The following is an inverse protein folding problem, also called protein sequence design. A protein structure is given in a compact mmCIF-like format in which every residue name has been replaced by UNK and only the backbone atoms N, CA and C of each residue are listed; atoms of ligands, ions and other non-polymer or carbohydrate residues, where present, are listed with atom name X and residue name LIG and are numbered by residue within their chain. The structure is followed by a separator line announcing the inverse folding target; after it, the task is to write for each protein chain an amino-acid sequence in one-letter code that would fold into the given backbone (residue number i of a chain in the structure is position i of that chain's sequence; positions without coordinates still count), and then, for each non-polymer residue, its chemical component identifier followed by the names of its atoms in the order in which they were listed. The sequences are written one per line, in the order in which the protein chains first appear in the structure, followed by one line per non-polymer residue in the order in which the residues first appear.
data_IF_369325850954
#
_entry.id   IF_369325850954
#
_cell.length_a   1.000
_cell.length_b   1.000
_cell.length_c   1.000
_cell.angle_alpha   90.00
_cell.angle_beta   90.00
_cell.angle_gamma   90.00
#
_symmetry.space_group_name_H-M   'P 1'
#
loop_
_entity.id
_entity.type
_entity.pdbx_description
1 polymer ?
#
# COMPACT_ATOMS: atom_id res chain seq x y z
N UNK A 1 -17.50 -16.74 13.99
CA UNK A 1 -17.82 -15.26 13.96
C UNK A 1 -17.03 -14.95 15.48
N UNK A 2 -16.25 -14.77 15.45
CA UNK A 2 -14.98 -14.12 16.56
C UNK A 2 -14.84 -12.66 16.47
N UNK A 3 -14.36 -12.07 17.48
CA UNK A 3 -14.12 -10.84 17.34
C UNK A 3 -12.27 -10.55 17.97
N UNK A 4 -11.49 -10.40 17.28
CA UNK A 4 -9.93 -10.07 17.97
C UNK A 4 -9.56 -8.72 18.08
N UNK A 5 -9.31 -7.97 19.05
CA UNK A 5 -8.37 -6.48 18.67
C UNK A 5 -7.76 -6.64 19.97
N UNK A 6 -6.16 -6.45 19.12
CA UNK A 6 -4.70 -6.69 19.66
C UNK A 6 -4.89 -5.14 20.74
N UNK A 7 -5.19 -4.33 20.25
CA UNK A 7 -5.21 -3.17 21.21
C UNK A 7 -3.72 -2.57 20.35
N UNK A 8 -2.46 -2.01 21.54
CA UNK A 8 -1.70 -1.47 21.30
C UNK A 8 -0.46 -1.96 21.77
N UNK A 9 0.68 -1.73 21.03
CA UNK A 9 1.65 -2.76 20.83
C UNK A 9 2.08 -3.14 19.49
N UNK A 10 3.13 -4.04 19.24
CA UNK A 10 3.63 -4.82 18.10
C UNK A 10 2.65 -5.89 18.57
N UNK A 11 1.94 -6.35 17.86
CA UNK A 11 0.97 -7.54 17.76
C UNK A 11 1.35 -8.21 16.55
N UNK A 12 1.05 -9.92 17.18
CA UNK A 12 0.58 -10.50 16.14
C UNK A 12 -0.67 -11.50 16.14
N UNK A 13 -1.18 -11.80 15.15
CA UNK A 13 -2.15 -12.19 14.85
C UNK A 13 -2.18 -13.84 13.81
N UNK A 14 -2.50 -15.04 14.11
CA UNK A 14 -2.16 -15.77 13.17
C UNK A 14 -3.44 -16.83 12.98
N UNK A 15 -4.16 -17.19 12.12
CA UNK A 15 -5.31 -17.88 11.43
C UNK A 15 -4.99 -18.51 10.39
N UNK A 16 -5.63 -19.31 10.26
CA UNK A 16 -5.89 -20.25 8.71
C UNK A 16 -6.86 -19.82 8.03
N UNK A 17 -7.01 -20.04 6.61
CA UNK A 17 -7.29 -19.43 6.06
C UNK A 17 -8.92 -20.12 5.95
N UNK A 18 -9.22 -21.10 5.91
CA UNK A 18 -10.18 -21.38 6.09
C UNK A 18 -11.24 -20.87 7.81
N UNK A 19 -10.21 -20.58 8.58
CA UNK A 19 -11.10 -20.04 9.61
C UNK A 19 -11.42 -18.69 9.52
N UNK A 20 -10.51 -17.65 8.68
CA UNK A 20 -11.11 -16.55 8.50
C UNK A 20 -12.26 -16.29 7.61
N UNK A 21 -13.06 -17.06 7.32
CA UNK A 21 -14.47 -17.14 6.64
C UNK A 21 -15.11 -17.67 7.37
N UNK A 22 -16.00 -16.80 8.21
CA UNK A 22 -16.63 -17.07 9.77
C UNK A 22 -17.20 -15.80 9.46
N UNK A 23 -17.42 -15.16 8.88
CA UNK A 23 -18.35 -13.34 9.46
C UNK A 23 -17.20 -12.67 10.71
N UNK A 24 -15.71 -13.11 10.73
CA UNK A 24 -15.26 -13.04 11.46
C UNK A 24 -14.66 -11.33 11.88
N UNK A 25 -14.20 -10.28 12.78
CA UNK A 25 -13.96 -8.91 12.68
C UNK A 25 -12.07 -9.07 13.32
N UNK A 26 -11.24 -8.82 12.93
CA UNK A 26 -9.72 -8.90 13.29
C UNK A 26 -9.71 -7.55 13.42
N UNK A 27 -9.03 -6.78 14.26
CA UNK A 27 -8.16 -5.86 13.89
C UNK A 27 -6.59 -5.74 15.06
N UNK A 28 -5.86 -5.16 14.52
CA UNK A 28 -4.28 -5.08 14.55
C UNK A 28 -4.59 -3.72 15.61
N UNK A 29 -4.67 -2.65 15.45
CA UNK A 29 -4.98 -1.75 16.39
C UNK A 29 -4.16 -0.38 16.32
N UNK A 30 -3.63 -0.09 17.27
CA UNK A 30 -2.06 1.00 17.27
C UNK A 30 -0.73 0.32 17.35
N UNK A 31 0.51 0.27 16.06
CA UNK A 31 1.46 -0.22 16.80
C UNK A 31 1.58 -0.66 15.15
N UNK A 32 3.14 -1.70 15.22
CA UNK A 32 3.49 -2.47 14.10
C UNK A 32 2.75 -3.89 14.11
N UNK A 33 1.86 -4.30 13.62
CA UNK A 33 0.85 -5.15 13.47
C UNK A 33 0.83 -6.09 12.62
N UNK A 34 0.76 -7.56 12.78
CA UNK A 34 1.16 -8.25 11.52
C UNK A 34 0.14 -9.83 12.14
N UNK A 35 -0.69 -9.36 10.50
CA UNK A 35 -0.96 -11.00 10.28
C UNK A 35 -0.38 -11.73 9.65
N UNK A 36 -0.43 -13.31 10.09
CA UNK A 36 -0.46 -14.59 9.38
C UNK A 36 -1.72 -15.29 9.53
N UNK A 37 -1.42 -15.28 7.74
CA UNK A 37 -2.21 -16.54 7.57
C UNK A 37 -2.01 -17.72 6.26
N UNK A 38 -1.79 -18.49 6.98
CA UNK A 38 -1.80 -20.20 6.56
C UNK A 38 -2.78 -21.43 6.53
N UNK A 39 -2.10 -21.96 5.80
CA UNK A 39 -3.14 -23.08 5.54
C UNK A 39 -3.82 -23.20 3.95
N UNK A 40 -4.70 -23.21 3.29
CA UNK A 40 -5.51 -23.05 1.77
C UNK A 40 -4.93 -24.23 1.23
N UNK A 41 -5.54 -23.96 -0.16
CA UNK A 41 -5.01 -25.35 -1.04
C UNK A 41 -4.78 -23.76 -2.26
N UNK A 42 -4.31 -24.67 -3.12
CA UNK A 42 -3.52 -24.04 -4.48
C UNK A 42 -4.35 -23.19 -5.14
N UNK A 43 -5.70 -23.06 -4.92
CA UNK A 43 -6.84 -22.68 -5.89
C UNK A 43 -7.90 -21.57 -4.90
N UNK A 44 -7.35 -21.81 -3.43
CA UNK A 44 -7.48 -20.14 -2.96
C UNK A 44 -6.68 -19.02 -3.16
N UNK A 45 -7.54 -17.70 -3.07
CA UNK A 45 -7.00 -16.72 -3.21
C UNK A 45 -6.57 -15.80 -2.05
N UNK A 46 -6.14 -15.11 -1.82
CA UNK A 46 -5.52 -14.09 -0.75
C UNK A 46 -5.02 -12.66 -1.59
N UNK A 47 -6.41 -11.53 -1.50
CA UNK A 47 -5.67 -10.48 -1.92
C UNK A 47 -5.93 -9.36 -0.94
N UNK A 48 -4.34 -8.58 -0.81
CA UNK A 48 -4.33 -7.62 0.58
C UNK A 48 -4.19 -6.19 -0.23
N UNK A 49 -5.01 -5.09 0.08
CA UNK A 49 -5.20 -3.97 0.11
C UNK A 49 -4.52 -3.34 1.12
N UNK A 50 -3.20 -3.25 1.92
CA UNK A 50 -2.79 -2.75 3.09
C UNK A 50 -3.15 -1.08 3.17
N UNK A 51 -3.71 -0.47 2.19
CA UNK A 51 -4.53 0.97 2.29
C UNK A 51 -5.72 1.29 2.24
N UNK A 52 -6.52 -0.09 2.23
CA UNK A 52 -7.72 -0.05 2.39
C UNK A 52 -8.36 -0.24 4.19
N UNK A 53 -8.82 1.42 4.62
CA UNK A 53 -9.26 1.63 5.72
C UNK A 53 -10.67 1.23 6.52
N UNK A 54 -11.27 0.46 5.60
CA UNK A 54 -12.13 -0.55 6.02
C UNK A 54 -11.78 -1.82 6.21
N UNK A 55 -11.29 -2.34 5.32
CA UNK A 55 -11.03 -4.36 5.15
C UNK A 55 -9.85 -4.40 3.87
N UNK A 56 -8.68 -4.69 5.08
CA UNK A 56 -6.92 -4.69 4.03
C UNK A 56 -7.73 -6.15 3.52
N UNK A 57 -8.17 -7.46 3.56
CA UNK A 57 -7.94 -8.60 3.05
C UNK A 57 -9.29 -8.89 2.19
N UNK A 58 -9.09 -8.50 0.88
CA UNK A 58 -10.43 -7.74 -0.02
C UNK A 58 -11.22 -9.69 -0.34
N UNK A 59 -10.14 -11.13 -0.13
CA UNK A 59 -10.62 -11.75 -0.99
C UNK A 59 -11.81 -12.84 0.30
N UNK A 60 -11.52 -12.47 1.29
CA UNK A 60 -12.18 -13.21 2.10
C UNK A 60 -13.71 -11.96 2.39
N UNK A 61 -14.34 -12.05 1.83
CA UNK A 61 -15.69 -11.54 2.03
C UNK A 61 -16.37 -11.51 3.74
N UNK A 62 -16.60 -12.66 4.14
CA UNK A 62 -16.95 -12.86 5.20
C UNK A 62 -15.70 -12.68 6.43
N UNK A 63 -14.83 -11.80 6.35
CA UNK A 63 -14.46 -11.01 7.17
C UNK A 63 -13.63 -9.73 7.08
N UNK A 64 -13.98 -8.94 7.95
CA UNK A 64 -13.35 -7.22 8.14
C UNK A 64 -11.87 -7.46 9.01
N UNK A 65 -10.94 -7.26 7.72
CA UNK A 65 -9.48 -7.40 8.69
C UNK A 65 -9.36 -5.94 8.74
N UNK A 66 -8.70 -4.99 9.57
CA UNK A 66 -7.81 -3.88 9.27
C UNK A 66 -7.15 -3.90 10.76
N UNK A 67 -6.16 -2.42 10.34
CA UNK A 67 -5.04 -2.21 11.59
C UNK A 67 -3.52 -2.71 11.04
N UNK A 68 -3.45 -3.54 10.45
CA UNK A 68 -2.12 -4.31 9.95
C UNK A 68 -1.76 -3.83 9.42
N UNK A 69 0.37 -3.44 9.32
CA UNK A 69 1.19 -3.09 8.99
C UNK A 69 2.10 -4.13 8.00
N UNK A 70 1.64 -5.37 8.50
CA UNK A 70 2.67 -6.52 7.92
C UNK A 70 1.60 -7.37 7.52
N UNK A 71 2.14 -8.68 6.70
CA UNK A 71 0.97 -9.70 5.76
C UNK A 71 2.16 -10.45 5.83
N UNK A 72 2.31 -11.82 6.55
CA UNK A 72 2.85 -12.90 6.03
C UNK A 72 1.94 -14.01 6.27
N UNK A 73 2.55 -14.64 4.76
CA UNK A 73 1.66 -15.72 4.15
C UNK A 73 2.81 -16.83 3.51
N UNK A 74 4.05 -17.27 3.93
CA UNK A 74 4.81 -17.91 3.62
C UNK A 74 4.20 -19.72 3.44
N UNK A 75 3.41 -19.51 4.82
CA UNK A 75 3.09 -21.01 4.71
C UNK A 75 1.12 -21.18 4.15
N UNK A 76 0.86 -19.77 3.38
CA UNK A 76 -0.37 -20.00 2.37
C UNK A 76 0.37 -20.68 1.70
N UNK A 77 -0.75 -21.80 0.86
CA UNK A 77 -0.46 -22.65 -0.29
C UNK A 77 -1.21 -21.80 -1.58
N UNK A 78 -1.71 -21.07 -1.26
CA UNK A 78 -2.38 -20.26 -2.43
C UNK A 78 -2.11 -18.89 -2.89
N UNK A 79 -2.68 -18.74 -3.91
CA UNK A 79 -2.55 -17.30 -4.82
C UNK A 79 -2.51 -16.04 -4.13
N UNK A 80 -1.55 -15.41 -3.84
CA UNK A 80 -1.41 -13.94 -3.14
C UNK A 80 -1.39 -12.77 -4.38
N UNK A 81 -2.44 -12.25 -4.09
CA UNK A 81 -2.16 -10.76 -4.66
C UNK A 81 -2.22 -9.35 -4.00
N UNK A 82 -1.49 -8.68 -4.09
CA UNK A 82 -1.35 -7.53 -3.48
C UNK A 82 -1.10 -5.70 -4.48
N UNK A 83 -2.34 -5.25 -4.16
CA UNK A 83 -2.69 -4.25 -4.69
C UNK A 83 -1.96 -2.98 -4.11
N UNK A 84 -1.14 -2.58 -4.71
CA UNK A 84 -0.72 -1.39 -5.13
C UNK A 84 -0.90 0.08 -5.38
N UNK A 85 -1.50 1.20 -4.73
CA UNK A 85 -2.18 2.47 -4.64
C UNK A 85 -1.66 3.32 -5.92
N UNK A 86 -0.56 2.86 -7.02
CA UNK A 86 0.24 3.57 -7.80
C UNK A 86 -0.47 4.24 -8.75
N UNK A 87 -1.76 3.72 -9.36
CA UNK A 87 -2.19 4.39 -10.18
C UNK A 87 -3.42 5.71 -9.47
N UNK A 88 -4.00 5.41 -8.47
CA UNK A 88 -5.08 6.48 -7.88
C UNK A 88 -3.99 7.06 -7.43
N UNK A 89 -2.69 7.47 -6.83
CA UNK A 89 -1.85 8.59 -6.23
C UNK A 89 -1.06 9.50 -7.31
N UNK A 90 -1.23 8.29 -8.33
CA UNK A 90 -0.10 9.28 -9.51
C UNK A 90 -1.34 10.12 -10.36
N UNK A 91 -2.47 9.60 -10.48
CA UNK A 91 -3.53 10.29 -10.84
C UNK A 91 -4.12 11.85 -9.97
N UNK A 92 -4.16 11.76 -8.69
CA UNK A 92 -4.18 12.96 -7.92
C UNK A 92 -2.92 13.95 -7.87
N UNK A 93 -1.57 13.01 -7.65
CA UNK A 93 -0.54 13.70 -8.10
C UNK A 93 -0.29 15.13 -9.11
N UNK A 94 -0.91 13.92 -10.18
CA UNK A 94 -0.64 14.52 -11.67
C UNK A 94 -2.29 15.81 -11.48
N UNK A 95 -3.33 15.73 -11.29
CA UNK A 95 -4.20 16.44 -10.84
C UNK A 95 -4.13 17.92 -10.02
N UNK A 96 -2.79 17.45 -8.89
CA UNK A 96 -2.36 18.30 -8.16
C UNK A 96 -1.48 19.52 -8.88
N UNK A 97 -0.26 18.70 -9.72
CA UNK A 97 0.48 19.57 -10.34
C UNK A 97 -0.32 20.42 -11.27
N UNK A 98 -1.34 19.63 -12.50
CA UNK A 98 -1.83 21.02 -13.65
C UNK A 98 -2.56 21.79 -12.36
N UNK A 99 -3.00 21.60 -11.52
CA UNK A 99 -4.06 22.86 -10.92
C UNK A 99 -2.90 24.07 -10.44
N UNK A 100 -1.44 23.58 -9.77
CA UNK A 100 -0.54 24.31 -9.30
C UNK A 100 0.60 24.83 -10.49
N UNK A 101 0.21 24.40 -11.69
CA UNK A 101 0.58 25.18 -13.25
C UNK A 101 0.12 25.91 -13.48
N UNK A 102 -1.42 25.96 -13.41
CA UNK A 102 -2.75 26.55 -13.77
C UNK A 102 -2.68 27.86 -13.07
N UNK A 103 -2.77 28.13 -11.60
CA UNK A 103 -2.60 28.93 -10.86
C UNK A 103 -1.03 30.19 -11.40
N UNK A 104 0.21 29.25 -11.26
CA UNK A 104 1.38 30.13 -11.80
C UNK A 104 1.35 30.53 -12.97
N UNK A 105 0.18 30.15 -13.74
CA UNK A 105 0.24 31.06 -14.79
C UNK A 105 -0.69 32.78 -14.49
N UNK A 106 -1.89 32.36 -14.33
CA UNK A 106 -1.82 33.84 -13.87
C UNK A 106 -1.43 34.33 -13.33
N UNK A 107 -0.04 34.27 -12.24
CA UNK A 107 1.31 34.96 -11.42
C UNK A 107 1.90 35.48 -12.69
N UNK A 108 2.33 34.94 -13.54
CA UNK A 108 3.57 35.40 -14.61
C UNK A 108 2.95 36.45 -15.40
N UNK A 109 2.32 37.19 -15.34
CA UNK A 109 2.74 38.31 -16.56
C UNK A 109 3.31 39.46 -16.12
N UNK A 110 3.75 39.31 -14.65
CA UNK A 110 5.13 40.46 -14.27
C UNK A 110 6.18 40.11 -14.88
N UNK A 111 6.41 40.91 -16.32
CA UNK A 111 8.14 40.48 -16.46
C UNK A 111 9.58 40.88 -15.63
N UNK A 112 9.99 40.16 -15.27
CA UNK A 112 11.09 40.24 -14.57
C UNK A 112 12.58 39.15 -14.79
N UNK A 113 13.35 39.61 -15.79
CA UNK A 113 14.30 38.92 -15.68
C UNK A 113 15.02 39.09 -15.19
N UNK A 114 15.88 38.06 -14.10
CA UNK A 114 17.18 38.18 -13.72
C UNK A 114 18.57 37.27 -14.15
N UNK A 115 19.18 37.82 -14.62
CA UNK A 115 20.58 37.21 -15.21
C UNK A 115 21.68 37.19 -13.90
N UNK A 116 22.21 36.16 -13.25
CA UNK A 116 23.41 35.96 -12.61
C UNK A 116 24.11 34.79 -12.72
N UNK A 117 25.47 34.30 -12.27
CA UNK A 117 25.93 33.94 -13.26
C UNK A 117 27.04 32.73 -12.30
N UNK A 118 26.51 31.39 -12.54
CA UNK A 118 27.38 30.51 -11.22
C UNK A 118 27.03 28.99 -12.16
N UNK A 119 27.99 28.32 -12.91
CA UNK A 119 27.74 26.95 -13.32
C UNK A 119 27.91 25.59 -11.88
N UNK A 120 28.46 26.29 -10.48
CA UNK A 120 28.49 25.43 -9.60
C UNK A 120 27.81 24.49 -8.87
N UNK A 121 26.48 24.60 -8.61
CA UNK A 121 25.42 24.32 -8.15
C UNK A 121 24.51 23.12 -8.81
N UNK A 122 24.99 22.16 -8.97
CA UNK A 122 23.68 20.86 -9.78
C UNK A 122 23.60 19.87 -8.21
N UNK A 123 22.70 20.20 -7.35
CA UNK A 123 22.45 19.59 -6.29
C UNK A 123 21.15 18.51 -6.70
N UNK A 124 21.98 17.42 -7.70
CA UNK A 124 20.69 16.72 -7.92
C UNK A 124 20.35 16.04 -6.67
N UNK A 125 19.08 16.26 -5.98
CA UNK A 125 18.57 14.85 -5.55
C UNK A 125 17.95 14.01 -6.12
N UNK A 126 18.78 12.48 -6.53
CA UNK A 126 17.97 11.60 -7.08
C UNK A 126 17.43 10.74 -5.82
N UNK A 127 16.21 11.10 -5.61
CA UNK A 127 15.28 10.19 -4.69
C UNK A 127 14.29 9.36 -5.79
N UNK A 128 15.26 7.93 -6.01
CA UNK A 128 14.06 6.88 -5.95
C UNK A 128 13.23 6.66 -7.16
N UNK A 129 13.21 7.26 -8.35
CA UNK A 129 12.85 6.43 -9.63
C UNK A 129 13.33 5.09 -10.28
N UNK A 130 14.04 4.14 -9.66
CA UNK A 130 14.51 3.11 -10.55
C UNK A 130 13.00 2.91 -10.89
N UNK A 131 13.53 2.32 -12.08
CA UNK A 131 12.35 1.59 -12.85
C UNK A 131 12.63 -0.02 -13.14
N UNK A 132 11.71 -0.95 -12.86
CA UNK A 132 11.38 -1.83 -13.48
C UNK A 132 12.35 -3.36 -13.90
N UNK A 133 12.63 -4.14 -13.25
CA UNK A 133 12.95 -5.63 -13.91
C UNK A 133 11.66 -6.98 -13.87
N UNK A 134 11.04 -7.09 -15.02
CA UNK A 134 10.41 -8.17 -15.90
C UNK A 134 10.99 -9.46 -15.12
N UNK A 135 9.90 -10.92 -14.56
CA UNK A 135 10.38 -12.06 -14.85
C UNK A 135 11.42 -12.91 -14.38
N UNK A 136 11.00 -13.54 -13.14
CA UNK A 136 11.86 -14.63 -12.76
C UNK A 136 10.94 -15.55 -12.56
N UNK A 137 11.31 -17.09 -14.01
CA UNK A 137 10.75 -18.06 -13.61
C UNK A 137 11.78 -19.01 -12.95
N UNK A 138 11.34 -19.95 -11.90
CA UNK A 138 12.48 -20.75 -11.14
C UNK A 138 12.44 -21.90 -12.14
N UNK A 139 13.71 -22.38 -12.16
CA UNK A 139 14.25 -24.20 -12.90
C UNK A 139 14.34 -24.58 -11.73
#
# INVERSE_FOLDING_TARGET
MDTINARGGDDTVTSTFAKLQQDDFIKGGTGTDTLIITEGTSTDTVIIDANDANNQVLSISEATINGFNRFELSDFLGILTSCSRTKERLAERVKKVEKGVEVKKQQNNGNHSYTSPDPSLYIARFDADSYLLSGATFS
#
